data_IF_929221880972
#
_entry.id   IF_929221880972
#
_cell.length_a   1.000
_cell.length_b   1.000
_cell.length_c   1.000
_cell.angle_alpha   90.00
_cell.angle_beta   90.00
_cell.angle_gamma   90.00
#
_symmetry.space_group_name_H-M   'P 1'
#
loop_
_entity.id
_entity.type
_entity.pdbx_description
1 polymer ?
#
# COMPACT_ATOMS: atom_id res chain seq x y z
N UNK A 1 13.92 -17.43 37.78
CA UNK A 1 12.99 -16.69 36.80
C UNK A 1 13.84 -15.58 36.92
N UNK A 2 14.75 -15.79 35.73
CA UNK A 2 15.10 -14.30 35.10
C UNK A 2 14.33 -13.05 34.39
N UNK A 3 14.38 -12.27 34.75
CA UNK A 3 13.82 -10.74 34.66
C UNK A 3 14.20 -10.68 32.92
N UNK A 4 13.16 -10.60 32.19
CA UNK A 4 13.42 -10.18 30.70
C UNK A 4 14.13 -8.34 30.67
N UNK A 5 15.29 -8.79 30.18
CA UNK A 5 16.02 -7.53 29.74
C UNK A 5 15.36 -6.95 29.01
N UNK A 6 14.96 -5.97 28.96
CA UNK A 6 14.62 -4.83 28.34
C UNK A 6 15.26 -3.78 27.62
N UNK A 7 15.81 -3.34 26.46
CA UNK A 7 16.49 -2.18 26.21
C UNK A 7 16.36 -1.15 26.38
N UNK A 8 15.42 -0.69 27.17
CA UNK A 8 15.37 0.99 28.17
C UNK A 8 16.22 1.01 29.09
N UNK A 9 16.60 -0.52 29.74
CA UNK A 9 17.33 -0.66 30.98
C UNK A 9 19.12 -0.90 30.28
N UNK A 10 19.68 -1.08 29.17
CA UNK A 10 21.00 -1.87 28.70
C UNK A 10 21.75 0.02 28.21
N UNK A 11 22.70 -0.11 28.25
CA UNK A 11 23.60 0.60 27.24
C UNK A 11 23.60 1.21 26.12
N UNK A 12 23.61 2.60 26.53
CA UNK A 12 23.25 3.08 24.90
C UNK A 12 24.57 3.36 23.77
N UNK A 13 24.43 3.35 22.58
CA UNK A 13 25.72 3.40 22.00
C UNK A 13 25.50 4.90 21.64
N UNK A 14 26.81 5.89 22.22
CA UNK A 14 26.71 7.33 21.36
C UNK A 14 27.36 7.43 19.94
N UNK A 15 26.60 8.20 19.17
CA UNK A 15 27.44 8.30 17.92
C UNK A 15 27.16 9.77 18.10
N UNK A 16 28.69 10.49 17.72
CA UNK A 16 28.97 11.90 17.55
C UNK A 16 28.91 12.03 15.88
N UNK A 17 27.76 13.29 15.74
CA UNK A 17 27.65 13.27 14.36
C UNK A 17 27.72 14.87 13.82
N UNK A 18 27.99 15.00 12.83
CA UNK A 18 27.89 16.59 12.15
C UNK A 18 26.25 17.01 12.52
N UNK A 19 26.02 18.11 12.09
CA UNK A 19 24.87 18.59 11.92
C UNK A 19 24.01 17.93 10.57
N UNK A 20 24.93 18.31 9.36
CA UNK A 20 24.06 17.53 8.25
C UNK A 20 23.96 16.01 8.35
N UNK A 21 24.87 15.00 8.71
CA UNK A 21 24.86 13.73 9.05
C UNK A 21 23.74 13.82 9.80
N UNK A 22 23.83 14.57 11.40
CA UNK A 22 22.09 14.38 11.63
C UNK A 22 21.13 13.76 11.27
N UNK A 23 20.92 15.66 10.01
CA UNK A 23 19.70 15.87 9.81
C UNK A 23 19.58 14.75 8.47
N UNK A 24 20.40 14.26 7.11
CA UNK A 24 20.28 13.26 6.62
C UNK A 24 19.41 11.99 7.40
N UNK A 25 20.33 11.32 8.45
CA UNK A 25 20.05 10.44 9.48
C UNK A 25 18.45 10.21 9.54
N UNK A 26 17.88 11.84 9.68
CA UNK A 26 17.01 11.98 10.55
C UNK A 26 15.76 11.98 9.81
N UNK A 27 16.39 12.55 8.33
CA UNK A 27 15.14 12.26 6.88
C UNK A 27 15.29 10.27 6.62
N UNK A 28 16.26 9.89 6.29
CA UNK A 28 16.41 8.73 6.35
C UNK A 28 15.67 7.51 7.04
N UNK A 29 15.63 8.32 8.30
CA UNK A 29 14.96 7.41 9.51
C UNK A 29 13.43 7.40 9.36
N UNK A 30 13.05 8.56 8.72
CA UNK A 30 11.65 9.13 8.78
C UNK A 30 11.43 8.47 7.78
N UNK A 31 12.02 8.30 6.52
CA UNK A 31 11.70 7.46 4.77
C UNK A 31 11.38 6.26 5.25
N UNK A 32 12.24 5.74 6.19
CA UNK A 32 11.63 4.37 6.72
C UNK A 32 10.76 4.10 7.73
N UNK A 33 9.94 5.82 8.41
CA UNK A 33 9.11 5.36 8.78
C UNK A 33 9.84 4.78 10.80
N UNK A 34 10.91 4.94 10.99
CA UNK A 34 11.55 4.88 12.08
C UNK A 34 12.23 5.89 13.05
N UNK A 35 12.26 6.02 14.13
CA UNK A 35 13.04 6.62 15.08
C UNK A 35 14.49 6.89 14.42
N UNK A 36 15.62 7.53 14.38
CA UNK A 36 17.22 7.81 14.35
C UNK A 36 17.51 6.86 15.06
N UNK A 37 17.64 6.32 16.36
CA UNK A 37 18.21 5.46 17.16
C UNK A 37 17.33 3.70 16.26
N UNK A 38 16.27 3.61 15.76
CA UNK A 38 15.85 2.54 15.77
C UNK A 38 16.52 2.17 13.74
N UNK A 39 16.38 3.56 13.43
CA UNK A 39 16.93 3.30 11.99
C UNK A 39 18.88 2.79 11.90
N UNK A 40 19.55 3.37 12.83
CA UNK A 40 21.08 3.41 12.77
C UNK A 40 21.28 1.74 13.26
N UNK A 41 20.32 1.46 14.30
CA UNK A 41 20.61 0.33 14.94
C UNK A 41 20.52 -1.01 13.80
N UNK A 42 19.18 -0.86 13.43
CA UNK A 42 18.88 -1.70 11.79
C UNK A 42 19.75 -1.57 10.99
N UNK A 43 20.12 -0.62 10.50
CA UNK A 43 21.44 -0.37 9.53
C UNK A 43 22.49 -1.19 9.64
N UNK A 44 23.00 -1.07 11.35
CA UNK A 44 23.97 -1.85 11.95
C UNK A 44 23.96 -3.29 12.29
N UNK A 45 22.78 -3.70 12.41
CA UNK A 45 22.75 -4.88 12.36
C UNK A 45 22.58 -5.50 11.06
N UNK A 46 22.64 -5.00 9.68
CA UNK A 46 22.31 -5.54 8.45
C UNK A 46 20.78 -5.42 8.26
N UNK A 47 19.78 -5.50 9.13
CA UNK A 47 18.36 -5.90 9.03
C UNK A 47 17.53 -5.07 7.58
N UNK A 48 17.45 -5.38 6.46
CA UNK A 48 16.88 -4.84 5.42
C UNK A 48 15.73 -3.14 6.37
N UNK A 49 15.79 -2.28 6.14
CA UNK A 49 15.15 -0.88 6.26
C UNK A 49 14.19 -0.86 5.24
N UNK A 50 12.77 -1.77 5.36
CA UNK A 50 12.10 -1.25 4.30
C UNK A 50 11.54 0.22 4.66
N UNK A 51 11.20 0.75 3.55
CA UNK A 51 10.83 2.51 3.79
C UNK A 51 9.20 2.31 3.40
N UNK A 52 8.68 3.36 3.81
CA UNK A 52 7.20 3.62 3.93
C UNK A 52 7.09 3.83 2.94
N UNK A 53 7.58 4.11 1.95
CA UNK A 53 7.12 4.02 0.13
C UNK A 53 6.90 2.27 -0.14
N UNK A 54 7.13 1.14 0.26
CA UNK A 54 7.01 -0.35 0.56
C UNK A 54 5.57 0.22 1.00
N UNK A 55 5.49 0.34 1.87
CA UNK A 55 3.77 0.39 2.39
C UNK A 55 2.57 1.29 1.50
N UNK A 56 3.35 2.38 1.07
CA UNK A 56 2.34 3.27 -0.14
C UNK A 56 2.37 2.24 -1.43
N UNK A 57 3.17 1.49 -2.21
CA UNK A 57 3.26 0.63 -2.89
C UNK A 57 2.12 -0.38 -2.92
N UNK A 58 2.24 -0.86 -1.67
CA UNK A 58 1.82 -2.05 -1.67
C UNK A 58 0.21 -1.67 -0.97
N UNK A 59 -0.41 -0.54 -0.25
CA UNK A 59 -1.60 0.13 -0.53
C UNK A 59 -2.61 0.20 -2.21
N UNK A 60 -1.41 1.14 -3.05
CA UNK A 60 -1.88 0.65 -4.23
C UNK A 60 -2.11 -0.47 -4.85
N UNK A 61 -1.36 -1.60 -4.65
CA UNK A 61 -1.24 -2.61 -5.35
C UNK A 61 -3.10 -3.38 -4.69
N UNK A 62 -2.82 -2.74 -3.12
CA UNK A 62 -4.23 -3.64 -2.85
C UNK A 62 -5.41 -3.04 -3.72
N UNK A 63 -5.34 -1.41 -3.94
CA UNK A 63 -6.53 -1.27 -4.79
C UNK A 63 -7.05 -1.41 -5.95
N UNK A 64 -5.65 -2.08 -7.14
CA UNK A 64 -6.12 -2.64 -8.19
C UNK A 64 -6.51 -4.15 -8.03
N UNK A 65 -5.69 -4.87 -6.82
CA UNK A 65 -6.49 -5.83 -7.03
C UNK A 65 -8.02 -5.90 -6.78
N UNK A 66 -8.58 -5.09 -5.69
CA UNK A 66 -10.02 -4.22 -5.23
C UNK A 66 -10.91 -4.49 -6.16
N UNK A 67 -10.39 -3.63 -7.64
CA UNK A 67 -11.26 -3.16 -8.47
C UNK A 67 -11.30 -4.24 -9.72
N UNK A 68 -9.89 -5.16 -9.74
CA UNK A 68 -9.64 -6.22 -10.32
C UNK A 68 -11.36 -7.40 -10.05
N UNK A 69 -11.19 -7.31 -8.21
CA UNK A 69 -12.71 -8.58 -8.23
C UNK A 69 -13.91 -7.90 -8.55
N UNK A 70 -13.79 -6.43 -8.07
CA UNK A 70 -15.27 -6.04 -8.73
C UNK A 70 -15.71 -6.28 -10.09
N UNK A 71 -14.86 -6.01 -11.24
CA UNK A 71 -14.63 -6.33 -12.49
C UNK A 71 -15.07 -8.37 -12.63
N UNK A 72 -14.43 -9.09 -11.74
CA UNK A 72 -14.73 -10.21 -12.01
C UNK A 72 -16.19 -10.48 -10.93
N UNK A 73 -16.30 -9.70 -10.63
CA UNK A 73 -18.03 -10.11 -9.88
C UNK A 73 -19.02 -9.41 -10.73
N UNK A 74 -18.80 -8.32 -11.48
CA UNK A 74 -19.61 -7.71 -12.52
C UNK A 74 -19.77 -8.61 -13.80
N UNK A 75 -18.09 -9.71 -14.40
CA UNK A 75 -18.54 -10.28 -15.32
C UNK A 75 -18.82 -11.79 -15.19
N UNK A 76 -19.01 -12.12 -13.71
CA UNK A 76 -19.93 -13.61 -13.26
C UNK A 76 -20.88 -13.22 -13.35
N UNK A 77 -21.44 -11.70 -12.93
CA UNK A 77 -23.31 -11.35 -12.79
C UNK A 77 -23.70 -11.29 -14.38
N UNK A 78 -22.88 -10.97 -15.33
CA UNK A 78 -23.16 -11.07 -16.96
C UNK A 78 -23.16 -12.87 -17.34
N UNK A 79 -22.27 -13.62 -16.59
CA UNK A 79 -22.03 -14.82 -16.77
C UNK A 79 -23.39 -15.68 -16.07
N UNK A 80 -23.28 -15.16 -15.42
CA UNK A 80 -24.53 -16.37 -13.72
C UNK A 80 -26.01 -15.66 -14.35
N UNK A 81 -26.20 -14.85 -15.09
CA UNK A 81 -27.60 -14.44 -15.72
C UNK A 81 -28.34 -15.03 -17.03
N UNK A 82 -27.17 -16.16 -17.60
CA UNK A 82 -27.33 -17.07 -18.66
C UNK A 82 -28.39 -18.31 -18.19
N UNK A 83 -28.99 -17.98 -17.46
CA UNK A 83 -30.64 -18.38 -16.78
C UNK A 83 -31.52 -17.95 -16.95
N UNK A 84 -31.20 -16.88 -17.20
CA UNK A 84 -32.20 -16.28 -17.82
C UNK A 84 -32.16 -15.45 -19.07
N UNK A 85 -30.95 -16.01 -20.40
CA UNK A 85 -31.19 -15.77 -21.78
C UNK A 85 -32.41 -16.30 -22.56
N UNK A 86 -33.46 -16.46 -21.60
CA UNK A 86 -34.43 -17.15 -22.38
C UNK A 86 -35.55 -16.41 -21.91
N UNK A 87 -35.71 -15.13 -21.33
CA UNK A 87 -36.75 -14.68 -20.99
C UNK A 87 -36.87 -12.74 -20.73
N UNK A 88 -37.97 -12.63 -21.73
CA UNK A 88 -38.35 -11.29 -21.59
C UNK A 88 -37.75 -10.47 -20.47
N UNK A 89 -37.43 -9.55 -21.01
CA UNK A 89 -37.49 -8.02 -19.84
C UNK A 89 -36.26 -7.90 -19.37
N UNK A 90 -35.07 -8.19 -19.62
CA UNK A 90 -33.96 -7.60 -19.04
C UNK A 90 -33.43 -6.15 -19.19
N UNK A 91 -33.40 -5.24 -17.92
CA UNK A 91 -33.03 -3.62 -18.18
C UNK A 91 -31.30 -3.48 -18.63
N UNK A 92 -31.52 -3.93 -19.49
CA UNK A 92 -29.82 -4.40 -19.93
C UNK A 92 -29.55 -2.78 -19.65
N UNK A 93 -30.12 -1.60 -19.36
CA UNK A 93 -29.48 -0.42 -18.65
C UNK A 93 -28.89 -0.23 -17.20
N UNK A 94 -29.14 -1.19 -16.57
CA UNK A 94 -28.73 -0.89 -15.16
C UNK A 94 -27.58 -1.90 -14.84
N UNK A 95 -27.32 -2.73 -16.00
CA UNK A 95 -26.17 -3.79 -16.31
C UNK A 95 -24.94 -2.94 -16.42
N UNK A 96 -25.23 -1.50 -17.91
CA UNK A 96 -24.71 -1.23 -18.40
C UNK A 96 -24.13 -0.10 -17.82
N UNK A 97 -24.92 0.75 -17.07
CA UNK A 97 -24.63 1.53 -15.86
C UNK A 97 -23.68 0.65 -14.88
N UNK A 98 -23.70 -0.84 -14.08
CA UNK A 98 -22.47 -1.01 -13.51
C UNK A 98 -21.30 -1.41 -13.79
N UNK A 99 -21.24 -1.70 -15.12
CA UNK A 99 -19.77 -1.64 -15.57
C UNK A 99 -19.42 -0.29 -16.17
N UNK A 100 -20.29 0.68 -16.68
CA UNK A 100 -18.96 2.04 -16.83
C UNK A 100 -18.77 2.68 -15.18
N UNK A 101 -19.64 2.62 -14.14
CA UNK A 101 -19.24 2.61 -13.00
C UNK A 101 -18.41 2.14 -12.65
N UNK A 102 -18.16 0.99 -12.75
CA UNK A 102 -16.65 0.19 -12.43
C UNK A 102 -15.22 0.52 -12.95
N UNK A 103 -15.26 0.47 -14.76
CA UNK A 103 -14.78 1.37 -15.34
C UNK A 103 -14.44 2.90 -14.76
N UNK A 104 -14.98 3.62 -14.48
CA UNK A 104 -14.89 4.46 -13.91
C UNK A 104 -14.11 5.03 -12.68
N UNK A 105 -14.66 4.19 -11.79
CA UNK A 105 -13.81 3.62 -10.25
C UNK A 105 -11.86 3.41 -10.97
N UNK A 106 -11.99 2.19 -11.97
CA UNK A 106 -10.72 1.80 -12.36
C UNK A 106 -9.80 2.82 -12.93
N UNK A 107 -10.33 3.49 -13.81
CA UNK A 107 -9.58 4.94 -14.36
C UNK A 107 -8.85 5.90 -13.39
N UNK A 108 -10.23 6.21 -12.41
CA UNK A 108 -9.83 7.06 -11.28
C UNK A 108 -8.59 6.80 -10.39
N UNK A 109 -8.58 5.11 -9.92
CA UNK A 109 -7.46 4.70 -9.43
C UNK A 109 -6.69 4.56 -10.13
N UNK A 110 -6.31 4.23 -11.50
CA UNK A 110 -5.18 4.58 -11.90
C UNK A 110 -4.42 5.78 -12.56
N UNK A 111 -5.64 6.70 -12.33
CA UNK A 111 -4.77 8.17 -13.05
C UNK A 111 -4.31 8.82 -11.37
N UNK A 112 -4.70 8.49 -9.88
CA UNK A 112 -3.74 9.04 -8.73
C UNK A 112 -2.64 7.53 -8.48
N UNK A 113 -2.57 6.50 -8.58
CA UNK A 113 -1.71 6.08 -9.50
C UNK A 113 -0.49 6.45 -9.97
N UNK A 114 -1.04 6.68 -11.49
CA UNK A 114 -0.15 7.17 -12.10
C UNK A 114 0.92 8.53 -11.86
N UNK A 115 0.11 9.57 -10.98
CA UNK A 115 0.50 10.63 -10.38
C UNK A 115 1.30 10.38 -9.26
N UNK A 116 1.13 9.85 -8.45
CA UNK A 116 1.74 8.99 -7.22
C UNK A 116 3.58 8.48 -8.33
N UNK A 117 3.42 7.53 -8.72
CA UNK A 117 4.41 6.92 -9.75
C UNK A 117 5.20 8.02 -10.49
N UNK A 118 4.72 8.72 -10.88
CA UNK A 118 5.46 10.03 -11.75
C UNK A 118 6.07 10.96 -10.64
N UNK A 119 5.50 11.13 -9.10
CA UNK A 119 6.14 11.85 -8.06
C UNK A 119 7.08 11.20 -7.36
N UNK A 120 7.97 10.26 -7.73
CA UNK A 120 9.13 9.13 -7.18
C UNK A 120 10.05 9.83 -8.13
#
# INVERSE_FOLDING_TARGET
MTASVTRKGTTPIKVWVLPDEKEAITQKAKAAGLSASAYLRNVGMGTPVTGVADQEAVLDLVKINADLGRLGGLLKMWLTNDEKLDLEGYEQAGLEAAIVEAMREIKASQALLFQKASEL
#
